data_IF_364992221357
#
_entry.id   IF_364992221357
#
_cell.length_a   1.000
_cell.length_b   1.000
_cell.length_c   1.000
_cell.angle_alpha   90.00
_cell.angle_beta   90.00
_cell.angle_gamma   90.00
#
_symmetry.space_group_name_H-M   'P 1'
#
loop_
_entity.id
_entity.type
_entity.pdbx_description
1 polymer ?
#
# COMPACT_ATOMS: atom_id res chain seq x y z
N UNK A 1 0.42 73.48 16.45
CA UNK A 1 1.14 72.27 15.78
C UNK A 1 0.96 70.92 17.02
N UNK A 2 -0.49 70.22 16.36
CA UNK A 2 -0.22 68.73 16.90
C UNK A 2 -1.94 68.15 16.22
N UNK A 3 -1.99 67.81 15.17
CA UNK A 3 -2.66 67.08 14.80
C UNK A 3 -2.76 66.38 13.51
N UNK A 4 -2.00 65.53 13.47
CA UNK A 4 -1.88 64.49 12.11
C UNK A 4 -1.31 63.53 12.58
N UNK A 5 -1.70 62.58 13.41
CA UNK A 5 -1.36 60.56 13.59
C UNK A 5 -2.27 60.09 14.17
N UNK A 6 -3.58 59.86 13.01
CA UNK A 6 -4.47 58.86 13.63
C UNK A 6 -5.76 58.81 12.54
N UNK A 7 -5.10 58.21 11.62
CA UNK A 7 -5.60 58.03 10.62
C UNK A 7 -4.76 56.77 9.41
N UNK A 8 -4.38 55.68 10.06
CA UNK A 8 -3.94 54.62 9.19
C UNK A 8 -4.01 52.98 10.02
N UNK A 9 -5.10 52.76 10.66
CA UNK A 9 -4.61 51.54 11.29
C UNK A 9 -6.28 51.01 11.35
N UNK A 10 -6.95 50.68 10.23
CA UNK A 10 -8.38 50.32 9.99
C UNK A 10 -8.32 49.77 8.54
N UNK A 11 -7.51 48.67 7.77
CA UNK A 11 -7.21 48.49 6.71
C UNK A 11 -6.42 47.49 6.52
N UNK A 12 -6.13 46.17 7.37
CA UNK A 12 -5.48 45.46 7.48
C UNK A 12 -6.30 43.78 8.18
N UNK A 13 -7.38 43.48 8.41
CA UNK A 13 -8.36 42.37 8.85
C UNK A 13 -9.29 42.01 7.66
N UNK A 14 -9.22 41.73 6.26
CA UNK A 14 -9.82 41.51 5.67
C UNK A 14 -9.64 40.25 4.73
N UNK A 15 -8.13 39.83 4.96
CA UNK A 15 -7.56 39.01 4.02
C UNK A 15 -7.16 37.23 4.68
N UNK A 16 -7.97 36.93 5.60
CA UNK A 16 -7.27 36.12 6.56
C UNK A 16 -8.46 34.81 6.18
N UNK A 17 -9.65 35.26 4.98
CA UNK A 17 -10.84 33.89 5.95
C UNK A 17 -10.90 33.45 4.23
N UNK A 18 -10.34 33.40 3.40
CA UNK A 18 -10.35 32.64 1.98
C UNK A 18 -9.34 31.66 1.90
N UNK A 19 -8.52 31.09 2.68
CA UNK A 19 -7.68 30.64 1.80
C UNK A 19 -7.95 29.36 2.88
N UNK A 20 -8.93 29.04 3.96
CA UNK A 20 -9.49 27.15 4.60
C UNK A 20 -9.98 26.65 4.05
N UNK A 21 -10.54 27.14 2.76
CA UNK A 21 -11.54 26.54 2.37
C UNK A 21 -11.02 25.22 1.53
N UNK A 22 -10.29 25.70 0.56
CA UNK A 22 -9.51 24.87 -0.36
C UNK A 22 -9.00 23.69 -0.01
N UNK A 23 -8.59 23.18 1.02
CA UNK A 23 -8.40 21.77 1.63
C UNK A 23 -9.40 20.77 1.74
N UNK A 24 -10.88 21.61 1.97
CA UNK A 24 -12.18 20.10 2.10
C UNK A 24 -12.92 19.48 0.95
N UNK A 25 -11.90 19.72 -0.44
CA UNK A 25 -12.77 19.16 -1.56
C UNK A 25 -11.67 18.43 -2.24
N UNK A 26 -10.99 17.44 -1.50
CA UNK A 26 -10.65 16.57 -1.78
C UNK A 26 -12.45 15.41 -2.80
N UNK A 27 -12.23 15.25 -3.32
CA UNK A 27 -13.43 15.06 -4.30
C UNK A 27 -13.60 13.09 -4.04
N UNK A 28 -14.85 13.49 -3.26
CA UNK A 28 -15.10 11.68 -3.06
C UNK A 28 -14.81 10.76 -4.37
N UNK A 29 -13.73 10.23 -4.36
CA UNK A 29 -13.02 9.42 -5.61
C UNK A 29 -14.53 8.44 -5.36
N UNK A 30 -14.90 8.11 -6.63
CA UNK A 30 -15.74 7.34 -7.55
C UNK A 30 -15.01 5.62 -7.10
N UNK A 31 -15.68 4.64 -6.77
CA UNK A 31 -15.51 3.53 -6.45
C UNK A 31 -14.70 3.15 -7.52
N UNK A 32 -15.33 3.48 -8.46
CA UNK A 32 -14.57 3.19 -10.18
C UNK A 32 -12.94 3.44 -10.11
N UNK A 33 -13.18 4.96 -9.43
CA UNK A 33 -11.61 5.81 -9.64
C UNK A 33 -10.61 5.54 -8.69
N UNK A 34 -10.90 4.60 -7.79
CA UNK A 34 -10.28 3.90 -6.65
C UNK A 34 -9.58 2.21 -7.35
N UNK A 35 -11.23 1.75 -7.87
CA UNK A 35 -10.51 0.50 -8.56
C UNK A 35 -9.50 0.46 -9.58
N UNK A 36 -9.53 1.53 -10.26
CA UNK A 36 -8.47 1.71 -11.37
C UNK A 36 -7.21 2.10 -10.73
N UNK A 37 -6.94 3.03 -9.43
CA UNK A 37 -5.77 3.22 -9.06
C UNK A 37 -4.82 2.30 -8.47
N UNK A 38 -5.78 1.33 -7.70
CA UNK A 38 -5.24 -0.02 -7.21
C UNK A 38 -5.00 -0.35 -8.57
N UNK A 39 -5.46 -0.85 -9.78
CA UNK A 39 -4.97 -1.44 -10.48
C UNK A 39 -4.24 -1.08 -11.21
N UNK A 40 -3.58 0.17 -11.27
CA UNK A 40 -2.42 0.39 -12.03
C UNK A 40 -1.39 0.58 -10.88
N UNK A 41 -1.41 0.71 -9.66
CA UNK A 41 -0.20 0.77 -9.10
C UNK A 41 0.01 -1.15 -8.41
N UNK A 42 -1.02 -1.64 -8.71
CA UNK A 42 -0.40 -3.44 -8.74
C UNK A 42 0.65 -3.40 -9.98
N UNK A 43 -0.30 -3.08 -10.87
CA UNK A 43 0.69 -3.49 -12.59
C UNK A 43 2.29 -2.59 -12.34
N UNK A 44 2.62 -1.34 -11.71
CA UNK A 44 3.32 -1.10 -11.27
C UNK A 44 4.45 -1.81 -10.76
N UNK A 45 3.76 -1.97 -9.66
CA UNK A 45 4.79 -2.46 -8.63
C UNK A 45 5.38 -3.92 -8.79
N UNK A 46 4.37 -4.74 -9.50
CA UNK A 46 4.73 -5.84 -9.70
C UNK A 46 5.86 -5.89 -10.63
N UNK A 47 5.94 -5.26 -12.00
CA UNK A 47 7.13 -4.73 -12.79
C UNK A 47 8.12 -4.19 -12.13
N UNK A 48 8.49 -3.43 -11.36
CA UNK A 48 9.11 -3.05 -10.74
C UNK A 48 9.64 -3.82 -9.55
N UNK A 49 8.97 -4.80 -8.61
CA UNK A 49 9.48 -5.25 -7.87
C UNK A 49 10.72 -6.35 -7.77
N UNK A 50 10.82 -7.44 -8.53
CA UNK A 50 11.99 -7.78 -9.11
C UNK A 50 13.27 -7.21 -9.47
N UNK A 51 12.89 -6.31 -9.65
CA UNK A 51 13.83 -5.03 -10.25
C UNK A 51 14.12 -4.57 -9.13
N UNK A 52 14.25 -3.76 -8.37
CA UNK A 52 13.76 -3.83 -7.17
C UNK A 52 14.65 -4.29 -6.05
N UNK A 53 14.36 -5.64 -6.00
CA UNK A 53 15.41 -6.89 -5.19
C UNK A 53 16.47 -6.94 -6.35
N UNK A 54 16.62 -7.34 -7.39
CA UNK A 54 17.92 -7.23 -7.86
C UNK A 54 18.99 -6.32 -7.92
N UNK A 55 18.57 -4.79 -7.86
CA UNK A 55 19.09 -3.68 -7.51
C UNK A 55 19.71 -3.55 -5.68
N UNK A 56 19.15 -4.06 -5.17
CA UNK A 56 19.03 -4.16 -3.85
C UNK A 56 19.70 -5.69 -3.39
N UNK A 57 19.55 -6.89 -3.60
CA UNK A 57 20.11 -8.10 -3.33
C UNK A 57 21.51 -8.43 -3.70
N UNK A 58 22.65 -8.22 -3.37
CA UNK A 58 24.06 -8.62 -4.30
C UNK A 58 23.91 -9.87 -4.25
N UNK A 59 23.76 -10.28 -5.30
CA UNK A 59 23.59 -11.83 -6.02
C UNK A 59 25.08 -11.84 -6.67
N UNK A 60 25.93 -13.19 -6.50
CA UNK A 60 27.01 -14.10 -7.50
C UNK A 60 26.50 -14.57 -8.56
N UNK A 61 26.57 -14.32 -9.72
CA UNK A 61 25.80 -15.46 -11.03
C UNK A 61 25.64 -16.55 -10.80
N UNK A 62 26.35 -17.03 -9.86
CA UNK A 62 26.35 -18.86 -8.90
C UNK A 62 24.84 -18.39 -8.22
N UNK A 63 24.51 -17.41 -7.34
CA UNK A 63 23.69 -17.24 -6.33
C UNK A 63 22.44 -16.95 -7.10
N UNK A 64 22.27 -16.04 -8.50
CA UNK A 64 21.49 -15.49 -9.03
C UNK A 64 20.95 -16.27 -9.95
N UNK A 65 21.64 -17.50 -10.64
CA UNK A 65 21.26 -18.04 -10.93
C UNK A 65 19.83 -19.43 -10.28
N UNK A 66 20.45 -19.49 -9.32
CA UNK A 66 19.38 -20.20 -8.15
C UNK A 66 18.51 -19.92 -7.51
N UNK A 67 18.52 -18.48 -7.32
CA UNK A 67 17.79 -17.65 -6.60
C UNK A 67 16.39 -17.18 -7.44
N UNK A 68 16.94 -16.87 -8.70
CA UNK A 68 15.92 -16.51 -9.16
C UNK A 68 14.16 -17.66 -9.50
N UNK A 69 14.72 -18.76 -9.91
CA UNK A 69 13.99 -19.86 -9.94
C UNK A 69 13.31 -19.92 -8.67
N UNK A 70 13.48 -19.69 -7.61
CA UNK A 70 13.02 -20.02 -6.36
C UNK A 70 12.03 -18.08 -5.98
N UNK A 71 12.48 -17.25 -6.38
CA UNK A 71 12.14 -16.10 -6.37
C UNK A 71 10.62 -16.21 -6.98
N UNK A 72 10.91 -16.77 -8.16
CA UNK A 72 9.81 -17.06 -9.14
C UNK A 72 8.70 -17.28 -8.08
N UNK A 73 8.72 -18.82 -8.15
CA UNK A 73 7.82 -19.31 -7.27
C UNK A 73 7.26 -19.07 -5.93
N UNK A 74 8.09 -17.95 -5.71
CA UNK A 74 7.46 -17.46 -4.45
C UNK A 74 6.83 -16.19 -4.70
N UNK A 75 7.05 -15.08 -5.63
CA UNK A 75 6.08 -14.65 -6.06
C UNK A 75 4.80 -14.86 -6.74
N UNK A 76 5.00 -16.36 -7.39
CA UNK A 76 3.32 -17.03 -7.62
C UNK A 76 2.40 -17.01 -6.70
N UNK A 77 2.59 -17.57 -5.61
CA UNK A 77 2.20 -18.04 -4.15
C UNK A 77 1.75 -16.62 -3.39
N UNK A 78 3.02 -15.48 -3.68
CA UNK A 78 2.48 -14.19 -3.08
C UNK A 78 1.30 -13.20 -4.03
N UNK A 79 1.44 -13.84 -5.12
CA UNK A 79 0.44 -13.20 -6.20
C UNK A 79 -0.90 -13.78 -6.40
N UNK A 80 -1.28 -15.17 -5.97
CA UNK A 80 -2.37 -15.70 -5.49
C UNK A 80 -3.09 -15.06 -4.41
N UNK A 81 -1.82 -15.38 -3.23
CA UNK A 81 -2.71 -14.17 -1.88
C UNK A 81 -3.34 -12.93 -2.41
N UNK A 82 -2.19 -12.08 -3.49
CA UNK A 82 -2.97 -11.01 -3.47
C UNK A 82 -3.41 -10.51 -4.28
N UNK A 83 -4.25 -11.67 -5.03
CA UNK A 83 -5.09 -11.68 -6.24
C UNK A 83 -6.47 -11.64 -5.15
N UNK A 84 -6.89 -12.39 -4.43
CA UNK A 84 -7.70 -12.87 -3.40
C UNK A 84 -7.90 -11.53 -2.41
N UNK A 85 -6.68 -10.97 -2.04
CA UNK A 85 -6.47 -9.73 -1.46
C UNK A 85 -7.17 -8.06 -2.06
N UNK A 86 -6.73 -8.50 -3.70
CA UNK A 86 -7.67 -7.28 -4.39
C UNK A 86 -9.02 -7.78 -4.17
N UNK A 87 -9.47 -8.81 -4.97
CA UNK A 87 -10.99 -8.94 -4.46
C UNK A 87 -11.70 -8.36 -3.41
N UNK A 88 -10.91 -8.88 -1.97
CA UNK A 88 -11.50 -8.81 -0.88
C UNK A 88 -12.09 -7.14 -1.17
N UNK A 89 -10.98 -6.28 -1.32
CA UNK A 89 -10.27 -4.53 -1.50
C UNK A 89 -11.94 -3.99 -2.69
N UNK A 90 -12.33 -4.84 -3.32
CA UNK A 90 -13.13 -4.32 -4.74
C UNK A 90 -14.53 -4.91 -3.77
N UNK A 91 -14.80 -5.92 -3.36
CA UNK A 91 -15.78 -5.77 -2.71
C UNK A 91 -16.35 -5.11 -1.82
N UNK A 92 -15.57 -4.69 -0.91
CA UNK A 92 -15.36 -3.49 -0.24
C UNK A 92 -15.76 -2.61 -0.21
N UNK A 93 -14.79 -1.87 -1.34
CA UNK A 93 -15.50 -0.46 -2.22
C UNK A 93 -16.61 -0.52 -2.56
N UNK A 94 -16.83 -1.65 -3.56
CA UNK A 94 -18.03 -1.68 -4.23
C UNK A 94 -19.60 -1.14 -2.80
N UNK A 95 -19.53 -2.53 -1.73
CA UNK A 95 -20.70 -2.19 -1.03
C UNK A 95 -20.64 -1.85 0.28
N UNK A 96 -19.22 -1.31 0.40
CA UNK A 96 -19.08 -0.18 2.05
C UNK A 96 -20.34 0.40 2.73
N UNK A 97 -21.09 1.34 1.62
CA UNK A 97 -22.44 1.71 2.53
C UNK A 97 -23.56 1.46 2.36
N UNK A 98 -23.77 0.00 2.24
CA UNK A 98 -24.55 -0.95 2.65
C UNK A 98 -24.10 -2.27 3.48
N UNK A 99 -22.66 -2.33 4.15
CA UNK A 99 -22.63 -3.32 4.51
C UNK A 99 -23.27 -3.30 5.78
N UNK A 100 -24.13 -4.79 5.99
CA UNK A 100 -24.39 -5.40 6.98
C UNK A 100 -23.12 -5.40 8.26
N UNK A 101 -23.72 -5.95 9.34
CA UNK A 101 -22.47 -6.49 10.14
C UNK A 101 -21.99 -7.58 10.13
N UNK A 102 -23.20 -8.68 9.89
CA UNK A 102 -22.60 -9.71 9.40
C UNK A 102 -21.89 -9.73 8.01
N UNK A 103 -21.89 -8.90 7.44
CA UNK A 103 -21.09 -9.19 6.17
C UNK A 103 -19.69 -8.24 6.25
N UNK A 104 -19.75 -7.11 7.49
CA UNK A 104 -18.59 -6.55 7.90
C UNK A 104 -17.61 -7.37 8.66
N UNK A 105 -18.25 -8.21 9.40
CA UNK A 105 -17.70 -9.00 10.21
C UNK A 105 -16.74 -10.49 9.42
N UNK A 106 -17.82 -10.74 8.37
CA UNK A 106 -17.00 -11.63 7.46
C UNK A 106 -15.78 -11.64 6.77
N UNK A 107 -15.64 -10.03 6.17
CA UNK A 107 -14.61 -9.38 5.28
C UNK A 107 -13.60 -8.95 6.72
N UNK A 108 -14.19 -8.69 7.53
CA UNK A 108 -12.98 -8.39 8.85
C UNK A 108 -12.01 -9.75 8.78
N UNK A 109 -12.66 -10.87 9.05
CA UNK A 109 -11.87 -11.87 8.88
C UNK A 109 -11.09 -13.05 8.45
N UNK A 110 -12.20 -12.48 6.69
CA UNK A 110 -11.01 -12.85 5.44
C UNK A 110 -9.79 -11.74 5.47
N UNK A 111 -9.94 -10.62 5.72
CA UNK A 111 -8.76 -9.80 5.66
C UNK A 111 -7.43 -10.27 6.89
N UNK A 112 -7.92 -11.02 7.85
CA UNK A 112 -6.76 -11.08 9.08
C UNK A 112 -6.69 -12.83 8.98
N UNK A 113 -7.14 -13.44 8.02
CA UNK A 113 -7.06 -14.84 6.83
C UNK A 113 -5.66 -14.52 6.13
N UNK A 114 -6.26 -13.57 5.00
CA UNK A 114 -4.95 -13.43 4.10
C UNK A 114 -3.92 -12.39 4.84
N UNK A 115 -3.86 -12.09 5.98
CA UNK A 115 -2.64 -11.34 6.43
C UNK A 115 -1.96 -12.57 7.07
N UNK A 116 -2.13 -13.84 7.78
CA UNK A 116 -1.66 -14.97 7.69
C UNK A 116 -1.31 -15.69 6.72
N UNK A 117 -1.44 -15.57 5.90
CA UNK A 117 -1.48 -16.49 4.90
C UNK A 117 0.09 -15.86 3.98
N UNK A 118 -0.19 -14.75 4.02
CA UNK A 118 1.15 -13.95 3.41
C UNK A 118 2.60 -14.53 4.90
N UNK A 119 2.00 -14.33 5.60
CA UNK A 119 3.25 -15.15 7.17
C UNK A 119 3.22 -16.21 6.61
N UNK A 120 2.65 -17.13 6.35
CA UNK A 120 3.12 -18.51 6.23
C UNK A 120 3.30 -18.98 4.59
N UNK A 121 3.36 -17.97 4.01
CA UNK A 121 4.37 -17.89 2.86
C UNK A 121 5.11 -17.91 2.57
N UNK A 122 6.03 -16.76 3.46
CA UNK A 122 7.10 -16.08 4.27
C UNK A 122 8.00 -17.16 4.43
N UNK A 123 7.04 -17.72 6.11
CA UNK A 123 7.39 -18.69 6.49
C UNK A 123 8.51 -20.14 5.78
N UNK A 124 7.18 -20.50 4.57
CA UNK A 124 7.68 -21.74 3.97
C UNK A 124 8.89 -21.59 2.93
N UNK A 125 9.10 -20.53 2.70
CA UNK A 125 10.02 -19.88 1.83
C UNK A 125 11.68 -19.80 2.50
N UNK A 126 11.49 -18.94 4.07
CA UNK A 126 13.04 -18.85 4.48
C UNK A 126 13.60 -20.24 4.11
N UNK A 127 13.49 -21.29 5.08
CA UNK A 127 14.57 -22.23 4.56
C UNK A 127 15.05 -22.65 3.26
N UNK A 128 14.07 -22.27 1.72
CA UNK A 128 14.02 -22.80 0.52
C UNK A 128 15.16 -21.57 -0.42
N UNK A 129 14.79 -20.70 0.32
CA UNK A 129 15.82 -19.48 0.22
C UNK A 129 17.32 -19.51 0.69
N UNK A 130 17.52 -19.58 2.15
CA UNK A 130 18.57 -20.19 2.54
C UNK A 130 19.60 -21.51 1.97
N UNK A 131 18.73 -22.21 1.29
CA UNK A 131 19.64 -23.30 0.36
C UNK A 131 20.80 -23.13 -0.69
N UNK A 132 19.61 -21.85 -1.10
CA UNK A 132 20.35 -21.23 -2.44
C UNK A 132 21.01 -19.64 -2.27
N UNK A 133 21.09 -19.29 -1.22
CA UNK A 133 22.02 -17.84 -0.75
C UNK A 133 21.99 -17.94 0.16
N UNK A 134 23.05 -17.46 1.07
CA UNK A 134 23.66 -17.07 2.49
C UNK A 134 22.40 -16.77 3.35
N UNK A 135 22.52 -17.30 4.24
CA UNK A 135 21.26 -16.69 5.29
C UNK A 135 21.28 -14.78 5.76
N UNK A 136 22.36 -14.42 5.96
CA UNK A 136 22.49 -13.39 5.44
C UNK A 136 21.92 -12.37 4.14
N UNK A 137 22.34 -12.91 3.10
CA UNK A 137 20.98 -12.28 2.32
C UNK A 137 20.05 -12.81 1.82
N UNK A 138 19.70 -13.99 2.71
CA UNK A 138 17.85 -14.34 2.50
C UNK A 138 17.29 -13.51 3.81
N UNK A 139 18.10 -13.06 4.30
CA UNK A 139 17.57 -12.05 5.70
C UNK A 139 17.38 -10.71 5.11
N UNK A 140 18.48 -10.21 4.00
CA UNK A 140 18.22 -8.80 3.71
C UNK A 140 17.29 -9.20 2.21
N UNK A 141 17.00 -10.32 1.53
CA UNK A 141 16.46 -10.17 0.85
C UNK A 141 14.43 -10.30 1.47
N UNK A 142 14.61 -10.70 2.86
CA UNK A 142 12.99 -11.03 3.14
C UNK A 142 12.66 -9.11 4.08
N UNK A 143 13.50 -8.42 4.24
CA UNK A 143 13.92 -7.16 4.39
C UNK A 143 13.47 -6.20 3.41
N UNK A 144 13.91 -6.73 2.40
CA UNK A 144 13.27 -5.81 1.08
C UNK A 144 12.03 -6.14 0.80
N UNK A 145 11.55 -7.19 0.62
CA UNK A 145 10.16 -7.83 0.39
C UNK A 145 8.96 -7.33 1.34
N UNK A 146 9.50 -6.87 2.89
CA UNK A 146 8.47 -6.43 3.60
C UNK A 146 8.88 -5.18 3.36
N UNK A 147 9.72 -4.55 3.23
CA UNK A 147 9.86 -2.77 3.02
C UNK A 147 8.64 -2.60 1.86
N UNK A 148 8.64 -3.43 0.67
CA UNK A 148 8.02 -3.02 -0.51
C UNK A 148 6.59 -3.66 -0.35
N UNK A 149 5.83 -4.53 0.61
CA UNK A 149 4.72 -4.98 0.65
C UNK A 149 4.10 -3.80 1.25
N UNK A 150 4.88 -2.95 3.11
CA UNK A 150 4.44 -2.08 3.64
C UNK A 150 3.99 -1.07 3.15
N UNK A 151 4.85 -0.67 2.00
CA UNK A 151 4.98 0.43 1.16
C UNK A 151 3.59 0.50 0.26
N UNK A 152 2.92 -0.70 0.02
CA UNK A 152 2.17 -1.13 -1.06
C UNK A 152 0.69 -0.86 0.01
N UNK A 153 0.84 -1.70 0.86
CA UNK A 153 -0.06 -1.68 2.26
C UNK A 153 -0.66 -0.06 2.56
N UNK A 154 0.34 0.80 2.82
CA UNK A 154 0.38 2.03 3.02
C UNK A 154 -0.49 2.86 1.65
N UNK A 155 0.03 3.17 0.67
CA UNK A 155 -0.58 3.36 -0.45
C UNK A 155 -1.98 2.80 -0.57
N UNK A 156 -2.40 1.55 -0.75
CA UNK A 156 -3.66 0.96 -1.00
C UNK A 156 -4.60 1.24 0.61
N UNK A 157 -4.22 1.74 1.56
CA UNK A 157 -4.83 1.98 3.05
C UNK A 157 -5.39 3.09 2.55
N UNK A 158 -4.36 3.96 1.58
CA UNK A 158 -4.53 5.66 1.90
C UNK A 158 -5.86 6.00 1.04
N UNK A 159 -6.42 4.82 0.29
CA UNK A 159 -7.07 5.35 -1.01
C UNK A 159 -8.85 4.45 -0.79
N UNK A 160 -8.47 3.74 0.42
CA UNK A 160 -9.54 2.92 0.81
C UNK A 160 -10.38 4.10 1.82
N UNK A 161 -11.45 4.16 1.42
CA UNK A 161 -12.74 4.89 2.22
C UNK A 161 -13.10 4.27 3.39
N UNK A 162 -12.78 4.93 4.63
CA UNK A 162 -13.33 4.33 6.17
C UNK A 162 -14.75 3.96 6.44
N UNK A 163 -15.03 2.93 7.08
CA UNK A 163 -16.15 2.51 7.17
C UNK A 163 -16.93 3.97 8.22
N UNK A 164 -18.02 4.26 7.54
CA UNK A 164 -18.35 5.24 7.97
C UNK A 164 -19.89 5.17 8.45
N UNK A 165 -20.27 5.18 9.75
CA UNK A 165 -21.49 4.79 10.45
C UNK A 165 -22.85 5.77 10.22
#
# INVERSE_FOLDING_TARGET
>A
MKKLIFSCLVLAMTIGAAHFTALAQKETATGVDVEQDILLLRRDLRGDKKKLIALNLPLTETEATQFWPVYDQYAADMGKRNDAFYTLIKDYVANQKTLTDDQAATMLKRWAELQLEAAQIRQKYIPIVEKVISPRKAALFFQIDRRLYAMMDLQTSAQLPLLIQ
#
